data_IF_827169571061
#
_entry.id   IF_827169571061
#
_cell.length_a   1.000
_cell.length_b   1.000
_cell.length_c   1.000
_cell.angle_alpha   90.00
_cell.angle_beta   90.00
_cell.angle_gamma   90.00
#
_symmetry.space_group_name_H-M   'P 1'
#
loop_
_entity.id
_entity.type
_entity.pdbx_description
1 polymer ?
#
# COMPACT_ATOMS: atom_id res chain seq x y z
N UNK A 1 -8.54 -9.68 -4.35
CA UNK A 1 -7.16 -9.33 -3.83
C UNK A 1 -6.64 -8.80 -5.80
N UNK A 2 -7.45 -9.70 -6.64
CA UNK A 2 -6.76 -8.97 -8.04
C UNK A 2 -7.49 -7.55 -8.26
N UNK A 3 -8.81 -7.51 -7.85
CA UNK A 3 -9.72 -5.74 -8.18
C UNK A 3 -8.48 -4.69 -7.18
N UNK A 4 -7.82 -5.08 -6.12
CA UNK A 4 -7.16 -4.53 -5.79
C UNK A 4 -5.96 -4.24 -6.14
N UNK A 5 -5.49 -5.10 -6.49
CA UNK A 5 -4.05 -4.96 -7.50
C UNK A 5 -4.28 -4.16 -8.47
N UNK A 6 -4.91 -4.19 -9.23
CA UNK A 6 -5.79 -3.61 -10.91
C UNK A 6 -5.64 -2.26 -10.53
N UNK A 7 -6.32 -1.91 -9.13
CA UNK A 7 -6.64 -0.73 -8.99
C UNK A 7 -5.15 0.61 -8.24
N UNK A 8 -4.15 -0.10 -7.93
CA UNK A 8 -2.81 0.14 -7.44
C UNK A 8 -2.17 0.02 -8.81
N UNK A 9 -2.58 -0.67 -9.80
CA UNK A 9 -1.70 -0.17 -11.35
C UNK A 9 -1.72 0.94 -11.81
N UNK A 10 -3.41 1.18 -11.83
CA UNK A 10 -3.97 2.23 -12.75
C UNK A 10 -3.71 3.37 -11.77
N UNK A 11 -3.53 3.60 -10.46
CA UNK A 11 -3.57 4.84 -9.85
C UNK A 11 -2.22 5.05 -9.92
N UNK A 12 -1.11 4.09 -9.97
CA UNK A 12 0.64 4.46 -10.02
C UNK A 12 0.85 4.93 -11.40
N UNK A 13 -0.12 4.22 -12.69
CA UNK A 13 0.28 4.96 -14.22
C UNK A 13 -0.68 6.44 -14.52
N UNK A 14 -1.56 6.46 -13.67
CA UNK A 14 -1.83 7.70 -13.53
C UNK A 14 -1.23 9.48 -12.88
N UNK A 15 -0.29 8.47 -11.66
CA UNK A 15 0.14 9.57 -11.18
C UNK A 15 2.19 9.49 -11.92
N UNK A 16 1.99 8.18 -12.77
CA UNK A 16 3.48 8.72 -13.54
C UNK A 16 2.71 9.92 -14.91
N UNK A 17 1.87 9.72 -15.77
CA UNK A 17 1.37 10.66 -16.49
C UNK A 17 0.83 11.66 -16.31
N UNK A 18 0.74 12.09 -15.03
CA UNK A 18 0.54 13.49 -14.22
C UNK A 18 2.24 14.00 -14.23
N UNK A 19 2.64 12.94 -13.51
CA UNK A 19 4.25 13.55 -13.46
C UNK A 19 5.46 14.20 -14.52
N UNK A 20 4.98 12.90 -15.62
CA UNK A 20 5.54 13.28 -17.05
C UNK A 20 4.72 14.47 -17.75
N UNK A 21 3.54 15.46 -17.69
CA UNK A 21 3.01 16.43 -18.14
C UNK A 21 3.55 17.38 -17.43
N UNK A 22 3.90 17.21 -16.09
CA UNK A 22 4.41 18.55 -15.36
C UNK A 22 5.76 18.84 -15.06
N UNK A 23 6.93 17.71 -15.83
CA UNK A 23 7.81 17.83 -16.47
C UNK A 23 8.11 18.63 -17.75
N UNK A 24 7.11 18.28 -18.26
CA UNK A 24 7.08 18.77 -19.76
C UNK A 24 6.89 20.36 -20.03
N UNK A 25 5.25 20.64 -18.88
CA UNK A 25 5.14 22.19 -18.63
C UNK A 25 6.58 22.80 -17.67
N UNK A 26 7.24 22.46 -17.21
CA UNK A 26 8.16 22.82 -16.49
C UNK A 26 9.25 23.04 -17.30
N UNK A 27 9.56 22.24 -17.65
CA UNK A 27 10.98 22.52 -18.98
C UNK A 27 11.00 24.00 -19.36
N UNK A 28 10.25 24.48 -19.98
CA UNK A 28 10.07 25.66 -21.02
C UNK A 28 9.65 26.65 -19.84
N UNK A 29 9.25 26.66 -19.04
CA UNK A 29 9.41 27.54 -18.14
C UNK A 29 10.47 27.35 -17.39
N UNK A 30 11.24 27.06 -17.33
CA UNK A 30 12.36 26.92 -16.24
C UNK A 30 13.59 27.76 -17.48
N UNK A 31 13.46 27.38 -18.67
CA UNK A 31 14.65 28.01 -20.10
C UNK A 31 13.79 29.37 -20.22
N UNK A 32 12.22 29.77 -20.11
CA UNK A 32 12.22 30.71 -20.22
C UNK A 32 12.93 32.20 -19.20
N UNK A 33 12.45 31.42 -17.66
CA UNK A 33 13.14 31.84 -16.58
C UNK A 33 14.74 32.06 -16.47
N UNK A 34 15.42 31.32 -16.84
CA UNK A 34 17.23 31.08 -17.66
C UNK A 34 17.07 32.24 -18.31
N UNK A 35 16.58 32.35 -19.50
CA UNK A 35 16.74 33.44 -20.67
C UNK A 35 16.39 34.81 -20.11
N UNK A 36 15.37 35.14 -18.71
CA UNK A 36 15.30 36.24 -18.35
C UNK A 36 16.15 36.26 -17.22
N UNK A 37 16.86 35.39 -16.98
CA UNK A 37 17.54 35.65 -16.15
C UNK A 37 19.22 36.48 -16.96
N UNK A 38 19.30 35.88 -18.10
CA UNK A 38 20.78 35.96 -18.63
C UNK A 38 20.49 37.57 -19.21
N UNK A 39 19.21 38.05 -19.34
CA UNK A 39 18.88 39.18 -20.49
C UNK A 39 19.12 40.74 -19.25
N UNK A 40 19.36 39.73 -17.53
CA UNK A 40 19.60 40.57 -16.65
C UNK A 40 21.19 40.60 -15.96
N UNK A 41 21.95 39.66 -16.88
CA UNK A 41 23.56 39.69 -16.47
C UNK A 41 23.62 38.87 -15.60
N UNK A 42 22.12 37.43 -15.62
CA UNK A 42 22.56 36.82 -14.02
C UNK A 42 22.79 35.47 -14.89
N UNK A 43 23.58 34.52 -13.74
CA UNK A 43 23.45 33.33 -14.73
C UNK A 43 22.65 32.62 -14.61
N UNK A 44 22.76 31.78 -14.91
CA UNK A 44 21.38 30.69 -15.13
C UNK A 44 21.66 29.84 -14.20
N UNK A 45 20.07 29.17 -13.12
CA UNK A 45 19.97 28.62 -12.23
C UNK A 45 20.11 27.01 -12.34
N UNK A 46 20.75 26.57 -11.20
CA UNK A 46 21.08 25.15 -11.38
C UNK A 46 19.91 24.57 -11.95
N UNK A 47 20.66 23.14 -12.13
CA UNK A 47 19.59 22.20 -12.68
C UNK A 47 18.93 21.45 -11.81
N UNK A 48 17.84 20.86 -11.46
CA UNK A 48 17.05 20.38 -10.09
C UNK A 48 17.44 18.45 -10.88
N UNK A 49 16.97 18.83 -12.22
CA UNK A 49 17.33 17.33 -12.47
C UNK A 49 18.62 16.53 -12.58
N UNK A 50 19.51 17.56 -12.40
CA UNK A 50 21.09 17.23 -12.28
C UNK A 50 21.31 17.06 -10.84
N UNK A 51 20.53 17.46 -9.64
CA UNK A 51 20.85 17.41 -8.57
C UNK A 51 20.67 16.14 -7.98
N UNK A 52 18.91 16.11 -8.21
CA UNK A 52 18.48 14.90 -7.65
C UNK A 52 18.28 14.21 -8.68
N UNK A 53 18.89 12.74 -8.91
CA UNK A 53 18.39 12.15 -9.95
C UNK A 53 16.80 11.53 -9.80
N UNK A 54 16.18 11.04 -8.57
CA UNK A 54 14.83 11.10 -7.95
C UNK A 54 13.95 11.84 -9.14
N UNK A 55 14.45 13.12 -9.31
CA UNK A 55 13.60 14.10 -10.45
C UNK A 55 13.36 14.24 -11.70
N UNK A 56 14.45 12.91 -12.37
CA UNK A 56 14.46 12.46 -13.36
C UNK A 56 13.25 11.41 -13.88
N UNK A 57 12.61 11.89 -15.19
CA UNK A 57 11.57 10.88 -15.68
C UNK A 57 12.03 9.57 -15.68
N UNK A 58 13.38 9.21 -16.09
CA UNK A 58 14.17 7.93 -16.06
C UNK A 58 13.89 7.10 -15.04
N UNK A 59 14.29 7.83 -13.60
CA UNK A 59 13.31 7.51 -12.42
C UNK A 59 12.58 6.68 -12.37
N UNK A 60 11.53 7.34 -12.34
CA UNK A 60 10.08 7.07 -12.62
C UNK A 60 10.09 5.86 -13.29
N UNK A 61 10.39 5.73 -14.68
CA UNK A 61 10.22 4.73 -15.52
C UNK A 61 10.73 3.62 -14.99
N UNK A 62 12.31 3.50 -14.23
CA UNK A 62 12.66 2.93 -14.33
C UNK A 62 12.34 1.66 -12.75
N UNK A 63 11.96 2.89 -11.76
CA UNK A 63 11.01 2.49 -10.44
C UNK A 63 9.59 1.44 -11.21
N UNK A 64 8.38 2.44 -12.22
CA UNK A 64 7.63 1.18 -12.78
C UNK A 64 7.87 -0.47 -13.36
N UNK A 65 9.46 0.21 -14.02
CA UNK A 65 9.98 -1.24 -14.23
C UNK A 65 10.24 -2.40 -13.37
N UNK A 66 10.79 -1.89 -12.38
CA UNK A 66 11.36 -3.01 -11.09
C UNK A 66 10.01 -3.53 -10.53
N UNK A 67 8.81 -2.47 -10.24
CA UNK A 67 8.12 -3.03 -9.72
C UNK A 67 7.06 -4.35 -10.60
N UNK A 68 7.32 -4.10 -12.04
CA UNK A 68 6.68 -5.19 -12.86
C UNK A 68 7.41 -6.21 -12.76
N UNK A 69 8.63 -6.44 -12.04
CA UNK A 69 9.42 -7.29 -12.57
C UNK A 69 8.81 -8.42 -11.06
N UNK A 70 8.18 -9.25 -11.45
CA UNK A 70 7.64 -10.79 -10.15
C UNK A 70 9.20 -10.74 -10.01
N UNK A 71 9.68 -10.80 -8.36
CA UNK A 71 10.62 -11.77 -8.53
C UNK A 71 11.02 -13.15 -8.95
N UNK A 72 11.75 -13.62 -9.51
CA UNK A 72 11.88 -14.80 -10.40
C UNK A 72 11.74 -15.85 -9.21
N UNK A 73 10.06 -16.04 -9.00
CA UNK A 73 10.13 -17.56 -8.32
C UNK A 73 11.04 -18.84 -8.32
N UNK A 74 12.12 -19.00 -7.50
CA UNK A 74 13.05 -20.10 -7.76
C UNK A 74 12.14 -21.34 -8.26
N UNK A 75 12.23 -21.96 -9.80
CA UNK A 75 11.72 -22.94 -9.89
C UNK A 75 11.37 -24.05 -8.54
N UNK A 76 10.07 -24.54 -8.51
CA UNK A 76 9.92 -25.36 -7.36
C UNK A 76 10.00 -26.33 -7.81
N UNK A 77 11.38 -26.81 -7.15
CA UNK A 77 11.80 -28.53 -7.36
C UNK A 77 10.28 -29.61 -7.70
N UNK A 78 10.42 -29.99 -8.32
CA UNK A 78 9.61 -31.47 -9.08
C UNK A 78 8.69 -32.16 -8.42
N UNK A 79 9.44 -32.40 -6.87
CA UNK A 79 8.96 -33.26 -6.00
C UNK A 79 8.06 -32.31 -5.28
N UNK A 80 7.90 -31.38 -5.23
CA UNK A 80 7.18 -30.30 -4.33
C UNK A 80 5.83 -30.08 -5.02
N UNK A 81 6.18 -30.11 -6.04
CA UNK A 81 4.72 -29.93 -7.46
C UNK A 81 4.18 -31.50 -7.63
N UNK A 82 5.02 -32.45 -7.42
CA UNK A 82 4.43 -33.74 -7.22
C UNK A 82 3.60 -33.96 -5.95
N UNK A 83 4.19 -33.68 -5.00
CA UNK A 83 3.46 -33.65 -3.62
C UNK A 83 1.87 -32.59 -3.83
N UNK A 84 1.98 -31.67 -3.98
CA UNK A 84 0.96 -31.16 -4.71
C UNK A 84 -0.24 -31.35 -5.51
N UNK A 85 0.23 -32.08 -6.76
CA UNK A 85 -0.59 -33.09 -7.38
C UNK A 85 -1.41 -34.11 -6.86
N UNK A 86 -0.41 -34.91 -5.83
CA UNK A 86 -0.39 -35.95 -4.86
C UNK A 86 -2.03 -35.90 -3.95
N UNK A 87 -1.91 -35.08 -3.15
CA UNK A 87 -2.53 -34.19 -2.69
C UNK A 87 -4.38 -33.83 -2.95
N UNK A 88 -4.14 -33.31 -4.31
CA UNK A 88 -5.19 -33.00 -4.75
C UNK A 88 -6.19 -34.13 -5.21
N UNK A 89 -5.25 -35.43 -5.65
CA UNK A 89 -6.20 -36.58 -5.80
C UNK A 89 -6.84 -37.32 -4.64
N UNK A 90 -6.37 -37.03 -3.54
CA UNK A 90 -6.92 -37.74 -2.24
C UNK A 90 -8.20 -36.98 -1.72
N UNK A 91 -8.72 -35.52 -2.96
CA UNK A 91 -9.56 -34.78 -1.96
C UNK A 91 -11.11 -35.27 -3.25
N UNK A 92 -10.76 -35.88 -4.14
CA UNK A 92 -11.52 -36.41 -5.36
C UNK A 92 -12.93 -36.94 -5.22
N UNK A 93 -12.50 -37.94 -3.78
CA UNK A 93 -13.43 -38.95 -3.48
C UNK A 93 -14.40 -38.63 -2.68
N UNK A 94 -14.63 -37.81 -2.03
CA UNK A 94 -15.55 -37.33 -1.72
C UNK A 94 -16.69 -35.85 -2.09
N UNK A 95 -17.22 -36.34 -3.19
CA UNK A 95 -18.62 -35.38 -3.63
C UNK A 95 -19.67 -36.22 -3.63
N UNK A 96 -20.10 -36.59 -2.48
CA UNK A 96 -21.67 -36.16 -2.52
C UNK A 96 -22.38 -36.06 -1.17
N UNK A 97 -22.38 -34.19 -1.34
CA UNK A 97 -23.88 -33.22 -0.52
C UNK A 97 -23.40 -32.21 -1.30
N UNK A 98 -24.43 -31.54 -2.27
CA UNK A 98 -24.61 -30.45 -2.75
C UNK A 98 -25.88 -29.99 -1.68
N UNK A 99 -25.03 -29.03 -1.15
CA UNK A 99 -25.54 -27.15 -0.56
C UNK A 99 -24.83 -26.73 0.49
N UNK A 100 -24.51 -25.64 0.15
CA UNK A 100 -23.81 -24.40 0.97
C UNK A 100 -22.23 -23.96 0.41
N UNK A 101 -21.98 -23.71 -0.22
CA UNK A 101 -21.16 -22.52 -0.74
C UNK A 101 -21.48 -21.60 0.22
N UNK A 102 -20.76 -21.70 1.26
CA UNK A 102 -20.73 -20.56 2.20
C UNK A 102 -19.43 -20.03 1.86
N UNK A 103 -19.51 -19.06 1.56
CA UNK A 103 -18.96 -17.72 0.71
C UNK A 103 -18.10 -17.67 2.67
N UNK A 104 -16.86 -17.95 2.71
CA UNK A 104 -16.00 -17.75 3.56
C UNK A 104 -16.01 -15.97 3.71
N UNK A 105 -17.27 -15.19 4.15
CA UNK A 105 -17.39 -13.82 3.80
C UNK A 105 -16.39 -13.85 5.66
N UNK A 106 -15.41 -13.02 5.25
CA UNK A 106 -14.56 -12.43 6.42
C UNK A 106 -16.14 -11.18 6.97
N UNK A 107 -16.38 -11.81 7.90
CA UNK A 107 -17.18 -11.37 8.41
C UNK A 107 -16.94 -9.69 9.15
N UNK A 108 -17.26 -8.06 8.12
CA UNK A 108 -16.49 -7.37 9.09
C UNK A 108 -16.18 -7.12 10.46
N UNK A 109 -14.61 -6.75 10.98
CA UNK A 109 -14.52 -7.41 12.57
C UNK A 109 -15.26 -6.60 13.63
N UNK A 110 -15.60 -7.07 14.45
CA UNK A 110 -16.01 -6.23 15.03
C UNK A 110 -16.23 -4.75 15.73
N UNK A 111 -16.97 -3.85 15.34
CA UNK A 111 -16.56 -2.41 15.88
C UNK A 111 -17.06 -1.86 17.45
N UNK A 112 -15.98 -1.32 17.57
CA UNK A 112 -17.15 -0.39 19.28
C UNK A 112 -16.94 1.05 18.37
N UNK A 113 -18.00 1.55 19.12
CA UNK A 113 -18.24 3.57 19.17
C UNK A 113 -16.91 3.90 19.87
N UNK A 114 -16.09 5.00 20.03
CA UNK A 114 -14.96 5.95 21.04
C UNK A 114 -16.29 6.35 21.43
N UNK A 115 -15.71 6.61 22.60
CA UNK A 115 -16.81 6.92 24.11
C UNK A 115 -16.43 8.56 24.19
N UNK A 116 -15.79 9.43 23.13
CA UNK A 116 -15.36 10.46 23.21
C UNK A 116 -15.85 11.43 21.63
N UNK A 117 -15.62 10.79 20.82
CA UNK A 117 -16.43 11.08 19.54
C UNK A 117 -17.50 10.31 18.74
N UNK A 118 -17.70 9.15 19.55
CA UNK A 118 -18.78 8.21 18.65
C UNK A 118 -18.49 7.27 17.79
N UNK A 119 -17.50 8.05 16.89
CA UNK A 119 -17.12 7.12 15.54
C UNK A 119 -16.72 5.58 16.21
N UNK A 120 -16.86 4.59 14.99
CA UNK A 120 -16.82 3.45 14.42
C UNK A 120 -15.22 2.95 14.61
N UNK A 121 -14.86 2.60 15.79
CA UNK A 121 -13.15 2.27 15.49
C UNK A 121 -13.22 0.78 15.99
N UNK A 122 -11.99 -0.13 15.47
CA UNK A 122 -11.50 -1.71 15.64
C UNK A 122 -11.77 -1.72 16.90
N UNK A 123 -12.42 -2.73 17.74
CA UNK A 123 -13.07 -3.26 18.75
C UNK A 123 -11.74 -3.24 20.39
N UNK A 124 -10.57 -3.59 19.04
CA UNK A 124 -9.28 -3.80 19.92
C UNK A 124 -8.31 -2.59 20.23
N UNK A 125 -8.70 -1.44 19.50
CA UNK A 125 -8.01 -0.23 18.84
C UNK A 125 -7.61 0.58 20.38
N UNK A 126 -5.92 1.03 20.81
CA UNK A 126 -5.78 1.53 22.11
C UNK A 126 -6.50 2.69 22.25
N UNK A 127 -6.63 3.34 21.31
CA UNK A 127 -6.61 4.73 21.03
C UNK A 127 -7.30 5.60 19.83
N UNK A 128 -8.29 6.23 19.91
CA UNK A 128 -9.04 6.78 18.56
C UNK A 128 -8.35 7.11 17.44
N UNK A 129 -8.01 6.73 16.31
CA UNK A 129 -7.31 7.50 14.97
C UNK A 129 -7.59 8.91 14.80
N UNK A 130 -9.19 9.28 15.55
CA UNK A 130 -9.69 10.37 14.93
C UNK A 130 -9.48 11.66 15.75
N UNK A 131 -9.74 10.80 17.26
CA UNK A 131 -10.00 12.01 18.05
C UNK A 131 -8.60 12.01 19.62
N UNK A 132 -7.59 10.90 18.98
CA UNK A 132 -6.74 10.73 20.07
C UNK A 132 -7.37 10.35 21.59
N UNK A 133 -8.60 10.01 21.77
CA UNK A 133 -9.06 9.54 22.65
C UNK A 133 -8.71 8.39 23.19
N UNK A 134 -8.27 7.66 24.44
CA UNK A 134 -7.79 6.65 24.87
C UNK A 134 -9.11 5.63 25.08
N UNK A 135 -9.09 4.36 24.58
CA UNK A 135 -10.30 3.52 24.83
C UNK A 135 -10.11 2.43 26.19
N UNK A 136 -10.91 3.08 27.29
CA UNK A 136 -10.72 2.53 28.38
C UNK A 136 -11.24 0.89 27.88
N UNK A 137 -10.98 -0.10 28.74
CA UNK A 137 -11.51 -1.34 28.68
C UNK A 137 -12.65 -1.64 29.35
N UNK A 138 -14.00 -2.28 29.25
CA UNK A 138 -15.12 -2.23 29.58
C UNK A 138 -14.88 -3.26 31.09
N UNK A 139 -13.96 -4.29 30.87
CA UNK A 139 -13.32 -5.42 32.08
C UNK A 139 -11.71 -4.87 32.14
N UNK A 140 -11.87 -4.30 33.16
CA UNK A 140 -10.47 -3.93 33.48
C UNK A 140 -9.67 -4.78 34.08
N UNK A 141 -8.63 -5.74 34.14
CA UNK A 141 -8.07 -7.17 35.13
C UNK A 141 -7.81 -6.13 36.10
N UNK A 142 -8.45 -7.10 37.43
CA UNK A 142 -8.29 -6.50 38.48
C UNK A 142 -6.56 -5.82 39.05
N UNK A 143 -6.07 -4.62 39.46
CA UNK A 143 -5.13 -4.57 40.26
C UNK A 143 -4.61 -5.33 41.31
N UNK A 144 -3.62 -6.11 40.84
CA UNK A 144 -2.89 -7.01 42.26
C UNK A 144 -2.51 -5.95 43.39
N UNK A 145 -3.16 -6.28 44.17
CA UNK A 145 -3.04 -5.74 45.56
C UNK A 145 -1.31 -5.68 45.78
N UNK A 146 -0.76 -4.52 46.35
CA UNK A 146 0.67 -4.70 46.66
C UNK A 146 0.63 -5.20 48.10
N UNK A 147 1.37 -6.31 48.04
CA UNK A 147 1.82 -6.17 49.90
C UNK A 147 2.14 -5.42 50.76
N UNK A 148 1.27 -4.70 51.52
CA UNK A 148 2.21 -3.80 52.68
C UNK A 148 2.69 -4.73 53.45
N UNK A 149 3.81 -3.74 53.97
CA UNK A 149 4.47 -4.29 55.34
C UNK A 149 4.40 -5.00 56.53
#
# INVERSE_FOLDING_TARGET
>A
MESTIKQSENDLNKLLETTRRLHDEYKPLKEHVDALRMTLGLHRLPNLNEEEEKLSLDYFEKQKAEWQKEPHEPTIPESLAAAAAAAQQLQVSRKQDARQTATFRQQPPPMKACLSCHQQIHRNAPICPLCKAKSRSRNPKKPKRKPDE
#
